data_IF_973206300734
#
_entry.id   IF_973206300734
#
_cell.length_a   1.000
_cell.length_b   1.000
_cell.length_c   1.000
_cell.angle_alpha   90.00
_cell.angle_beta   90.00
_cell.angle_gamma   90.00
#
_symmetry.space_group_name_H-M   'P 1'
#
loop_
_entity.id
_entity.type
_entity.pdbx_description
1 polymer ?
#
# COMPACT_ATOMS: atom_id res chain seq x y z
N UNK A 1 74.18 -39.49 25.00
CA UNK A 1 73.56 -38.62 25.90
C UNK A 1 72.64 -37.87 25.97
N UNK A 2 71.47 -37.20 27.33
CA UNK A 2 71.44 -37.42 28.25
C UNK A 2 70.10 -37.26 28.69
N UNK A 3 70.05 -38.21 30.13
CA UNK A 3 68.91 -37.89 31.01
C UNK A 3 67.41 -37.64 30.57
N UNK A 4 66.35 -38.46 31.56
CA UNK A 4 65.66 -38.54 31.95
C UNK A 4 65.29 -37.13 32.95
N UNK A 5 63.93 -36.75 33.29
CA UNK A 5 62.87 -37.40 34.70
C UNK A 5 61.41 -37.49 33.83
N UNK A 6 60.34 -38.44 34.61
CA UNK A 6 59.21 -38.17 35.54
C UNK A 6 58.51 -37.57 35.61
N UNK A 7 57.01 -38.00 35.74
CA UNK A 7 55.77 -37.59 36.54
C UNK A 7 54.87 -36.27 36.16
N UNK A 8 53.30 -36.25 36.74
CA UNK A 8 52.59 -36.80 36.71
C UNK A 8 51.22 -36.20 36.36
N UNK A 9 49.80 -35.82 35.35
CA UNK A 9 48.65 -36.10 36.12
C UNK A 9 47.70 -35.26 34.94
N UNK A 10 47.04 -35.61 34.14
CA UNK A 10 45.71 -34.50 34.05
C UNK A 10 45.12 -33.34 34.22
N UNK A 11 44.73 -33.05 33.04
CA UNK A 11 43.52 -32.61 32.99
C UNK A 11 42.80 -32.11 31.77
N UNK A 12 41.69 -33.06 31.46
CA UNK A 12 41.16 -32.42 30.23
C UNK A 12 40.53 -30.95 30.26
N UNK A 13 40.20 -30.76 29.25
CA UNK A 13 39.47 -29.43 28.63
C UNK A 13 38.97 -29.46 26.77
N UNK A 14 38.66 -29.75 26.62
CA UNK A 14 37.82 -29.96 25.20
C UNK A 14 37.35 -27.89 24.51
N UNK A 15 38.33 -27.73 24.00
CA UNK A 15 38.11 -26.56 22.93
C UNK A 15 37.95 -26.80 22.05
N UNK A 16 36.95 -26.74 21.28
CA UNK A 16 36.99 -26.73 20.04
C UNK A 16 37.23 -25.22 19.12
N UNK A 17 38.16 -24.85 18.72
CA UNK A 17 38.57 -23.89 17.97
C UNK A 17 37.84 -24.29 16.03
N UNK A 18 37.23 -23.75 15.73
CA UNK A 18 36.75 -23.73 14.39
C UNK A 18 37.73 -22.64 14.05
N UNK A 19 39.01 -22.65 13.33
CA UNK A 19 39.53 -21.21 12.10
C UNK A 19 38.30 -20.93 11.18
N UNK A 20 38.14 -19.59 11.25
CA UNK A 20 37.93 -19.04 9.52
C UNK A 20 38.78 -17.99 9.90
N UNK A 21 39.63 -18.50 8.70
CA UNK A 21 40.44 -16.94 8.39
C UNK A 21 39.41 -16.43 7.09
N UNK A 22 39.51 -14.90 7.28
CA UNK A 22 38.73 -14.19 6.09
C UNK A 22 40.51 -13.41 5.53
N UNK A 23 40.18 -14.01 4.32
CA UNK A 23 41.01 -13.82 3.57
C UNK A 23 39.99 -12.10 2.85
N UNK A 24 40.59 -11.11 3.09
CA UNK A 24 40.31 -9.75 2.60
C UNK A 24 40.61 -9.94 1.17
N UNK A 25 38.97 -10.09 0.58
CA UNK A 25 39.27 -10.07 -0.99
C UNK A 25 38.10 -7.85 -1.37
N UNK A 26 39.03 -7.46 -2.45
CA UNK A 26 38.72 -6.17 -2.10
C UNK A 26 37.44 -6.66 -2.88
N UNK A 27 36.12 -5.58 -2.62
CA UNK A 27 35.40 -4.63 -3.16
C UNK A 27 35.27 -4.36 -4.63
N UNK A 28 35.44 -5.17 -6.22
CA UNK A 28 34.68 -4.71 -7.22
C UNK A 28 33.31 -4.46 -6.91
N UNK A 29 33.00 -3.30 -7.55
CA UNK A 29 31.83 -2.62 -7.39
C UNK A 29 30.86 -3.82 -8.48
N UNK A 30 30.06 -4.32 -8.40
CA UNK A 30 29.40 -5.51 -8.96
C UNK A 30 28.34 -4.41 -9.91
N UNK A 31 27.82 -4.68 -10.75
CA UNK A 31 26.83 -3.79 -11.79
C UNK A 31 25.78 -4.31 -11.96
N UNK A 32 24.49 -3.50 -12.40
CA UNK A 32 22.99 -3.11 -11.72
C UNK A 32 22.56 -4.14 -12.86
N UNK A 33 22.34 -5.33 -12.38
CA UNK A 33 21.46 -6.19 -13.51
C UNK A 33 20.74 -7.01 -12.18
N UNK A 34 20.97 -7.07 -11.23
CA UNK A 34 19.44 -7.60 -10.47
C UNK A 34 18.03 -6.69 -9.94
N UNK A 35 18.47 -5.70 -10.36
CA UNK A 35 17.23 -4.95 -9.91
C UNK A 35 15.37 -5.01 -10.32
N UNK A 36 15.89 -5.61 -11.39
CA UNK A 36 14.36 -6.35 -11.89
C UNK A 36 13.38 -7.76 -10.77
N UNK A 37 14.14 -8.34 -9.78
CA UNK A 37 13.23 -9.63 -9.18
C UNK A 37 12.30 -8.18 -8.07
N UNK A 38 13.22 -7.45 -7.65
CA UNK A 38 12.73 -7.09 -6.36
C UNK A 38 11.19 -6.02 -6.29
N UNK A 39 10.99 -5.62 -7.99
CA UNK A 39 9.38 -5.19 -7.44
C UNK A 39 8.56 -5.69 -7.91
N UNK A 40 8.81 -7.18 -8.95
CA UNK A 40 7.88 -7.82 -8.90
C UNK A 40 7.65 -8.59 -7.29
N UNK A 41 8.56 -8.80 -6.70
CA UNK A 41 8.39 -9.16 -5.41
C UNK A 41 7.41 -8.10 -4.38
N UNK A 42 8.34 -7.03 -4.84
CA UNK A 42 7.09 -5.89 -3.80
C UNK A 42 5.30 -5.48 -4.20
N UNK A 43 5.37 -5.65 -5.55
CA UNK A 43 4.03 -5.74 -5.85
C UNK A 43 3.47 -7.22 -5.69
N UNK A 44 3.97 -8.06 -5.30
CA UNK A 44 3.46 -9.80 -5.07
C UNK A 44 3.06 -9.63 -3.47
N UNK A 45 3.89 -8.92 -2.72
CA UNK A 45 4.01 -9.22 -1.35
C UNK A 45 3.01 -7.98 -0.80
N UNK A 46 2.65 -6.56 -1.15
CA UNK A 46 2.12 -6.02 -1.31
C UNK A 46 0.78 -5.64 -2.12
N UNK A 47 0.02 -7.12 -2.06
CA UNK A 47 -1.25 -7.20 -3.01
C UNK A 47 -2.06 -5.91 -2.21
N UNK A 48 -2.05 -4.69 -3.15
CA UNK A 48 -2.61 -3.21 -2.79
C UNK A 48 -4.10 -3.29 -3.65
N UNK A 49 -4.33 -4.85 -4.13
CA UNK A 49 -5.50 -5.19 -4.96
C UNK A 49 -6.87 -5.87 -4.22
N UNK A 50 -6.63 -6.03 -3.03
CA UNK A 50 -8.09 -6.25 -2.45
C UNK A 50 -8.62 -5.14 -0.99
N UNK A 51 -9.75 -4.94 -1.37
CA UNK A 51 -10.17 -4.24 -0.39
C UNK A 51 -9.89 -4.85 1.23
N UNK A 52 -9.78 -5.93 1.20
CA UNK A 52 -9.22 -6.69 2.69
C UNK A 52 -8.24 -5.90 2.82
N UNK A 53 -7.42 -5.67 2.29
CA UNK A 53 -5.58 -5.75 2.48
C UNK A 53 -6.21 -3.54 2.37
N UNK A 54 -6.75 -3.19 2.59
CA UNK A 54 -6.86 -1.48 2.32
C UNK A 54 -7.43 -1.17 3.12
N UNK A 55 -6.87 -0.18 4.02
CA UNK A 55 -8.03 0.84 4.97
C UNK A 55 -7.81 2.54 5.13
N UNK A 56 -8.49 2.99 4.45
CA UNK A 56 -8.15 4.83 4.87
C UNK A 56 -8.78 5.49 5.78
N UNK A 57 -8.52 6.50 6.49
CA UNK A 57 -8.44 7.11 7.65
C UNK A 57 -8.84 8.11 7.58
N UNK A 58 -10.39 8.92 7.53
CA UNK A 58 -10.85 10.13 7.12
C UNK A 58 -10.38 11.16 8.23
N UNK A 59 -9.84 10.66 9.17
CA UNK A 59 -9.52 11.97 10.19
C UNK A 59 -8.33 12.26 10.44
N UNK A 60 -7.37 11.31 9.45
CA UNK A 60 -5.80 11.91 9.29
C UNK A 60 -5.44 12.21 7.66
N UNK A 61 -5.83 11.77 6.97
CA UNK A 61 -5.89 11.40 5.42
C UNK A 61 -5.20 10.90 5.26
N UNK A 62 -4.68 9.34 5.50
CA UNK A 62 -3.87 8.71 5.53
C UNK A 62 -4.59 6.83 5.24
N UNK A 63 -3.97 6.23 4.43
CA UNK A 63 -3.75 4.77 4.58
C UNK A 63 -2.94 4.25 4.73
N UNK A 64 -3.73 2.47 5.07
CA UNK A 64 -2.83 1.65 5.68
C UNK A 64 -3.00 0.19 5.11
N UNK A 65 -1.89 -0.64 4.37
CA UNK A 65 -2.51 -1.53 3.59
C UNK A 65 -1.83 -2.42 3.47
N UNK A 66 -1.97 -3.58 2.92
CA UNK A 66 -1.30 -4.99 2.75
C UNK A 66 -1.06 -6.05 4.48
N UNK A 67 -0.11 -6.33 4.12
CA UNK A 67 0.68 -7.25 5.61
C UNK A 67 0.31 -5.85 6.58
N UNK A 68 0.92 -4.51 6.81
CA UNK A 68 0.71 -3.85 7.39
C UNK A 68 -0.95 -3.41 8.10
N UNK A 69 -1.96 -3.45 7.59
CA UNK A 69 -3.05 -3.39 7.32
C UNK A 69 -3.30 -4.85 8.54
N UNK A 70 -3.03 -5.48 8.08
CA UNK A 70 -3.35 -6.98 8.83
C UNK A 70 -2.70 -6.73 10.22
N UNK A 71 -1.49 -6.45 10.30
CA UNK A 71 -0.67 -6.38 11.67
C UNK A 71 -1.50 -5.26 12.36
N UNK A 72 -1.74 -3.95 12.01
CA UNK A 72 -2.28 -3.13 12.49
C UNK A 72 -3.49 -2.91 12.74
N UNK A 73 -4.44 -3.81 12.31
CA UNK A 73 -5.91 -4.44 12.59
C UNK A 73 -5.39 -5.99 14.02
N UNK A 74 -4.58 -6.48 14.17
CA UNK A 74 -4.69 -7.67 14.69
C UNK A 74 -4.01 -7.69 16.31
N UNK A 75 -3.42 -6.59 16.35
CA UNK A 75 -2.67 -6.06 17.48
C UNK A 75 -3.28 -4.95 18.08
N UNK A 76 -4.36 -3.99 17.50
CA UNK A 76 -5.07 -3.39 18.42
C UNK A 76 -5.76 -1.94 17.67
N UNK A 77 -5.16 -2.15 16.30
CA UNK A 77 -5.77 -0.84 15.74
C UNK A 77 -5.79 0.24 16.06
N UNK A 78 -6.48 1.07 16.00
CA UNK A 78 -6.64 2.83 16.31
C UNK A 78 -6.59 2.63 17.71
N UNK A 79 -6.94 1.62 18.69
CA UNK A 79 -6.29 2.10 19.71
C UNK A 79 -4.86 2.05 20.66
N UNK A 80 -4.45 1.27 19.35
CA UNK A 80 -3.14 0.61 20.04
C UNK A 80 -2.22 1.58 19.35
N UNK A 81 -2.35 1.84 17.96
CA UNK A 81 -1.32 2.54 16.81
C UNK A 81 -1.86 3.92 17.07
N UNK A 82 -2.90 4.42 16.83
CA UNK A 82 -3.32 5.43 16.53
C UNK A 82 -3.70 5.50 14.71
N UNK A 83 -4.21 6.70 14.58
CA UNK A 83 -4.64 6.76 13.59
C UNK A 83 -3.13 6.82 12.34
N UNK A 84 -3.25 6.50 11.28
CA UNK A 84 -2.15 6.75 10.20
C UNK A 84 -1.61 8.03 10.48
N UNK A 85 -0.29 8.54 10.10
CA UNK A 85 0.15 9.91 9.90
C UNK A 85 0.91 10.26 9.21
N UNK A 86 1.58 9.41 8.16
CA UNK A 86 1.98 8.59 7.03
C UNK A 86 1.23 8.12 6.38
N UNK A 87 1.65 8.08 4.83
CA UNK A 87 1.70 6.86 3.74
C UNK A 87 2.73 5.37 4.22
N UNK A 88 2.99 4.82 3.23
CA UNK A 88 3.97 3.50 3.70
C UNK A 88 5.41 4.36 3.02
N UNK A 89 6.57 4.12 3.59
CA UNK A 89 7.94 4.59 3.28
C UNK A 89 8.71 3.70 2.92
N UNK A 90 9.33 3.80 1.84
CA UNK A 90 11.01 3.23 1.57
C UNK A 90 12.34 3.99 2.59
N UNK A 91 12.63 3.24 3.50
CA UNK A 91 13.30 3.92 4.55
C UNK A 91 14.92 2.72 4.26
N UNK A 92 15.91 2.42 4.28
CA UNK A 92 17.02 1.59 4.76
C UNK A 92 16.76 0.22 4.21
N UNK A 93 16.36 0.01 2.90
CA UNK A 93 15.79 -0.70 2.25
C UNK A 93 14.37 -1.90 2.69
N UNK A 94 13.73 -1.21 3.91
CA UNK A 94 12.77 -1.50 3.96
C UNK A 94 11.50 -0.75 4.35
N UNK A 95 10.07 -1.11 4.48
CA UNK A 95 8.97 -0.35 4.49
C UNK A 95 9.08 0.44 5.79
N UNK A 96 8.17 1.58 5.97
CA UNK A 96 7.58 2.52 7.28
C UNK A 96 6.68 2.97 7.02
N UNK A 97 5.90 2.87 8.23
CA UNK A 97 4.59 3.49 7.79
C UNK A 97 4.90 4.48 9.76
N UNK A 98 4.25 5.71 9.64
CA UNK A 98 4.08 6.40 11.00
C UNK A 98 2.58 6.80 11.33
N UNK A 99 2.20 6.21 12.49
CA UNK A 99 0.90 6.45 13.23
C UNK A 99 0.82 7.44 14.03
N UNK A 100 -0.14 7.96 14.95
CA UNK A 100 0.12 8.78 16.42
C UNK A 100 0.68 7.76 17.40
N UNK A 101 0.72 6.86 17.35
CA UNK A 101 1.16 6.22 18.84
C UNK A 101 2.22 5.23 18.56
N UNK A 102 2.44 4.71 17.17
CA UNK A 102 3.73 3.59 16.78
C UNK A 102 4.34 4.26 15.25
N UNK A 103 5.13 3.38 15.34
CA UNK A 103 5.85 3.61 13.55
C UNK A 103 5.96 1.91 13.41
N UNK A 104 5.64 1.31 12.20
CA UNK A 104 5.56 0.01 11.74
C UNK A 104 6.50 -0.16 10.64
N UNK A 105 7.56 -0.99 10.85
CA UNK A 105 8.52 -1.56 9.67
C UNK A 105 7.81 -2.72 9.22
N UNK A 106 7.81 -2.68 7.64
CA UNK A 106 7.39 -4.25 6.88
C UNK A 106 8.74 -4.51 5.89
N UNK A 107 9.00 -5.60 6.43
CA UNK A 107 9.95 -6.58 5.80
C UNK A 107 9.83 -7.27 5.12
N UNK A 108 9.09 -7.48 3.23
CA UNK A 108 8.87 -8.38 2.71
C UNK A 108 9.80 -9.95 2.48
N UNK A 109 11.12 -9.78 2.63
CA UNK A 109 11.84 -10.78 2.77
C UNK A 109 11.33 -11.96 4.06
N UNK A 110 10.68 -11.32 4.92
CA UNK A 110 10.06 -11.99 5.92
C UNK A 110 8.53 -12.25 6.04
N UNK A 111 7.84 -12.72 4.47
CA UNK A 111 6.68 -12.83 4.35
C UNK A 111 6.42 -14.09 5.14
N UNK A 112 4.71 -13.87 5.37
CA UNK A 112 4.47 -14.91 6.19
C UNK A 112 4.72 -15.51 7.36
N UNK A 113 5.97 -14.88 8.15
CA UNK A 113 6.61 -14.91 9.23
C UNK A 113 6.15 -14.13 10.37
N UNK A 114 6.08 -14.36 11.60
CA UNK A 114 6.08 -13.17 12.38
C UNK A 114 6.93 -11.55 12.55
N UNK A 115 7.97 -11.34 11.92
CA UNK A 115 9.25 -10.90 11.78
C UNK A 115 8.68 -9.93 10.35
N UNK A 116 7.65 -10.20 9.17
CA UNK A 116 7.15 -9.79 8.19
C UNK A 116 6.86 -8.65 8.51
N UNK A 117 6.13 -7.92 9.85
CA UNK A 117 5.85 -6.85 10.06
C UNK A 117 6.49 -6.43 11.52
N UNK A 118 6.98 -5.09 11.80
CA UNK A 118 7.42 -5.35 13.55
C UNK A 118 7.19 -4.48 13.94
N UNK A 119 6.69 -3.74 15.18
CA UNK A 119 6.83 -2.10 15.58
C UNK A 119 8.49 -1.85 15.48
N UNK A 120 8.67 -0.53 14.97
CA UNK A 120 9.94 0.04 14.89
C UNK A 120 10.27 -0.10 16.46
N UNK A 121 11.32 -1.29 17.53
CA UNK A 121 11.07 -0.73 18.48
C UNK A 121 11.89 0.61 18.77
N UNK A 122 10.89 0.63 20.35
CA UNK A 122 10.91 2.34 20.24
C UNK A 122 12.10 2.80 20.88
N UNK A 123 13.27 2.98 19.84
CA UNK A 123 14.65 3.17 20.40
C UNK A 123 14.81 2.34 22.54
N UNK A 124 14.08 1.25 22.12
CA UNK A 124 13.86 0.75 23.43
C UNK A 124 15.19 -0.14 23.65
N UNK A 125 15.75 -0.82 23.19
CA UNK A 125 17.00 -1.76 23.05
C UNK A 125 18.18 -0.82 23.05
N UNK A 126 18.10 0.25 22.04
CA UNK A 126 19.41 1.04 21.56
C UNK A 126 19.62 2.52 22.56
N UNK A 127 18.64 2.93 23.58
CA UNK A 127 18.78 3.97 23.98
C UNK A 127 18.21 3.64 25.96
N UNK A 128 17.98 2.09 25.97
CA UNK A 128 17.58 1.66 27.41
C UNK A 128 19.04 1.82 28.45
N UNK A 129 20.43 1.47 27.75
CA UNK A 129 21.58 1.18 27.87
C UNK A 129 21.87 0.07 28.70
N UNK A 130 22.68 0.15 29.40
CA UNK A 130 23.00 -0.87 30.82
C UNK A 130 22.02 -0.48 31.45
N UNK A 131 20.74 -0.12 31.51
CA UNK A 131 19.90 -0.69 32.44
C UNK A 131 19.43 -1.66 33.68
N UNK A 132 20.12 -1.81 35.07
CA UNK A 132 20.48 -2.37 35.98
C UNK A 132 19.06 -3.70 35.88
N UNK A 133 19.30 -4.93 35.78
CA UNK A 133 18.07 -6.04 35.71
C UNK A 133 18.15 -5.84 37.32
N UNK A 134 17.07 -6.73 37.55
CA UNK A 134 16.84 -6.89 38.59
C UNK A 134 16.70 -8.48 39.42
N UNK A 135 17.23 -8.63 40.63
CA UNK A 135 17.40 -10.16 41.29
C UNK A 135 15.70 -10.71 41.25
N UNK A 136 16.04 -11.78 40.98
CA UNK A 136 14.81 -12.47 41.04
C UNK A 136 14.05 -12.58 42.41
N UNK A 137 13.20 -12.11 41.82
CA UNK A 137 12.02 -12.51 43.32
C UNK A 137 10.85 -13.03 42.99
N UNK A 138 10.01 -13.61 43.86
CA UNK A 138 8.85 -14.14 43.48
C UNK A 138 7.49 -12.95 43.54
N UNK A 139 6.71 -13.31 42.34
CA UNK A 139 5.67 -12.21 41.92
C UNK A 139 4.60 -12.52 42.55
N UNK A 140 4.05 -11.25 42.63
CA UNK A 140 3.01 -10.77 44.10
C UNK A 140 1.99 -10.26 43.23
N UNK A 141 1.07 -9.56 44.09
CA UNK A 141 0.13 -9.05 43.12
C UNK A 141 0.05 -7.53 42.50
N UNK A 142 1.17 -6.83 43.37
CA UNK A 142 1.64 -5.12 43.10
C UNK A 142 3.03 -5.50 42.14
N UNK A 143 3.29 -6.28 42.04
CA UNK A 143 4.60 -6.85 41.11
C UNK A 143 5.13 -7.94 41.22
N UNK A 144 5.27 -7.87 39.40
CA UNK A 144 5.20 -9.15 38.67
C UNK A 144 6.93 -9.44 38.46
N UNK A 145 7.37 -10.36 38.39
CA UNK A 145 8.87 -10.15 37.81
C UNK A 145 8.57 -11.49 35.99
N UNK A 146 9.63 -11.21 35.76
CA UNK A 146 9.63 -11.49 34.36
C UNK A 146 11.10 -12.14 33.77
N UNK A 147 11.05 -13.23 34.60
CA UNK A 147 12.28 -14.06 33.97
C UNK A 147 13.21 -14.37 32.96
N UNK A 148 12.02 -13.82 31.48
CA UNK A 148 12.91 -13.68 30.28
C UNK A 148 13.35 -12.42 29.81
N UNK A 149 12.99 -11.56 30.73
CA UNK A 149 13.96 -10.45 30.41
C UNK A 149 14.83 -9.83 31.68
N UNK A 150 14.72 -10.62 32.90
CA UNK A 150 15.03 -10.12 34.10
C UNK A 150 15.09 -8.61 34.72
N UNK A 151 13.58 -8.33 34.42
CA UNK A 151 12.66 -6.88 34.64
C UNK A 151 11.75 -7.29 34.92
N UNK A 152 10.96 -6.41 36.36
CA UNK A 152 9.82 -6.44 36.80
C UNK A 152 8.86 -5.03 36.37
N UNK A 153 7.46 -5.67 36.85
CA UNK A 153 6.33 -4.69 36.48
C UNK A 153 5.60 -4.39 37.97
N UNK A 154 5.74 -3.35 38.68
CA UNK A 154 4.99 -2.54 39.30
C UNK A 154 4.04 -1.86 39.55
N UNK A 155 2.91 -1.74 40.60
CA UNK A 155 2.29 -0.59 40.64
C UNK A 155 1.48 0.12 39.81
N UNK A 156 1.07 1.23 39.05
CA UNK A 156 0.27 1.71 38.18
C UNK A 156 0.69 0.81 36.74
N UNK A 157 2.42 1.05 36.64
CA UNK A 157 2.56 0.39 35.09
C UNK A 157 2.09 -1.29 35.02
N UNK A 158 2.00 -1.83 36.27
CA UNK A 158 1.45 -3.63 36.27
C UNK A 158 -0.10 -3.21 36.05
N UNK A 159 -0.90 -2.48 36.39
CA UNK A 159 -2.47 -2.07 36.62
C UNK A 159 -2.73 -1.91 34.99
N UNK A 160 -1.84 -0.64 34.50
CA UNK A 160 -1.75 -0.87 33.03
C UNK A 160 -1.66 -1.74 32.21
N UNK A 161 -0.59 -2.22 32.47
CA UNK A 161 -0.08 -3.57 31.46
C UNK A 161 -1.04 -4.92 31.82
N UNK A 162 -1.78 -4.71 33.09
CA UNK A 162 -2.41 -6.01 32.50
C UNK A 162 -3.98 -5.75 32.12
N UNK A 163 -4.21 -4.88 32.43
CA UNK A 163 -5.65 -4.16 31.61
C UNK A 163 -5.89 -3.67 30.29
N UNK A 164 -4.59 -3.77 29.56
CA UNK A 164 -4.29 -3.25 28.02
C UNK A 164 -3.67 -4.07 27.57
N UNK A 165 -3.57 -5.49 27.53
CA UNK A 165 -2.86 -6.47 26.65
C UNK A 165 -2.19 -7.49 27.00
N UNK A 166 -1.28 -7.32 28.39
CA UNK A 166 -0.43 -7.25 29.03
C UNK A 166 0.64 -8.08 27.59
N UNK A 167 1.50 -9.41 27.42
CA UNK A 167 2.58 -9.65 26.68
C UNK A 167 2.10 -9.72 25.20
N UNK A 168 0.89 -9.48 24.91
CA UNK A 168 0.62 -9.30 23.40
C UNK A 168 -0.01 -8.07 23.03
N UNK A 169 -0.21 -6.80 23.79
CA UNK A 169 0.16 -5.60 23.67
C UNK A 169 1.27 -4.44 23.85
N UNK A 170 1.90 -5.09 24.85
CA UNK A 170 3.07 -4.14 25.60
C UNK A 170 4.14 -5.05 25.04
N UNK A 171 4.26 -5.80 24.95
CA UNK A 171 5.41 -6.98 25.36
C UNK A 171 6.23 -7.34 26.83
N UNK A 172 7.01 -7.86 27.04
CA UNK A 172 8.17 -8.13 28.07
C UNK A 172 8.27 -6.11 28.93
N UNK A 173 9.11 -6.34 29.77
CA UNK A 173 9.16 -5.32 30.28
C UNK A 173 11.10 -5.53 29.69
N UNK A 174 11.16 -4.14 29.68
CA UNK A 174 12.63 -3.88 29.41
C UNK A 174 13.75 -2.90 30.05
N UNK A 175 12.78 -2.56 31.06
CA UNK A 175 13.45 -1.85 31.96
C UNK A 175 12.57 -1.42 33.24
N UNK A 176 13.39 -1.49 34.58
CA UNK A 176 12.44 -0.78 35.43
C UNK A 176 12.06 0.32 35.44
N UNK A 177 10.78 1.62 36.13
CA UNK A 177 10.42 2.62 35.98
C UNK A 177 11.48 3.32 36.48
N UNK A 178 11.96 4.59 35.52
CA UNK A 178 13.18 5.45 35.52
C UNK A 178 12.46 6.72 34.73
N UNK A 179 12.94 7.88 35.92
CA UNK A 179 13.08 8.93 35.18
C UNK A 179 13.39 9.38 33.71
N UNK A 180 12.89 9.99 33.13
CA UNK A 180 13.73 10.31 31.50
C UNK A 180 13.47 12.08 31.47
N UNK A 181 14.57 12.77 31.31
CA UNK A 181 14.42 13.93 31.31
C UNK A 181 13.75 14.13 30.20
N UNK A 182 12.74 15.44 29.14
CA UNK A 182 12.38 15.63 27.96
C UNK A 182 12.92 16.88 27.43
N UNK A 183 12.87 17.37 26.73
CA UNK A 183 13.29 18.37 25.73
C UNK A 183 13.34 19.44 26.64
N UNK A 184 12.09 19.59 27.51
CA UNK A 184 12.00 20.89 28.51
C UNK A 184 12.96 20.72 29.79
N UNK A 185 13.31 19.92 29.91
CA UNK A 185 13.66 19.65 31.25
C UNK A 185 13.39 18.97 31.67
N UNK A 186 12.11 18.50 31.94
CA UNK A 186 10.86 18.51 33.02
C UNK A 186 11.11 16.79 32.85
N UNK A 187 11.03 16.04 34.16
CA UNK A 187 11.02 14.41 34.34
C UNK A 187 9.73 13.77 34.22
N UNK A 188 10.09 12.71 33.70
CA UNK A 188 8.95 12.13 33.36
C UNK A 188 9.01 10.94 34.12
N UNK A 189 8.30 9.92 34.60
CA UNK A 189 8.45 8.53 35.21
C UNK A 189 8.03 7.57 33.57
N UNK A 190 8.72 6.83 33.53
CA UNK A 190 8.87 6.27 32.48
C UNK A 190 9.23 4.82 32.53
N UNK A 191 8.58 3.71 31.76
CA UNK A 191 8.67 2.42 31.85
C UNK A 191 9.25 1.68 30.34
N UNK A 192 9.65 1.05 29.78
CA UNK A 192 9.87 0.20 28.69
C UNK A 192 9.58 -1.00 28.64
N UNK A 193 9.25 -1.44 27.59
CA UNK A 193 8.74 -2.83 27.54
C UNK A 193 8.88 -2.90 25.65
N UNK A 194 9.04 -4.45 25.10
CA UNK A 194 9.42 -4.75 23.86
C UNK A 194 8.49 -4.31 22.80
N UNK A 195 7.32 -3.50 23.46
CA UNK A 195 6.28 -2.59 22.01
C UNK A 195 5.89 -1.46 22.44
N UNK A 196 6.20 -1.16 23.72
CA UNK A 196 5.91 0.22 24.40
C UNK A 196 7.10 0.88 25.04
N UNK A 197 6.68 2.08 25.02
CA UNK A 197 6.95 3.22 26.43
C UNK A 197 6.08 3.65 27.04
N UNK A 198 5.65 3.37 28.63
CA UNK A 198 5.15 3.94 29.38
C UNK A 198 5.20 4.74 29.72
N UNK A 199 4.30 6.15 29.73
CA UNK A 199 4.61 7.19 30.15
C UNK A 199 3.59 7.59 31.90
N UNK A 200 4.23 7.88 32.92
CA UNK A 200 3.10 8.45 34.01
C UNK A 200 2.75 9.93 33.93
N UNK A 201 2.00 10.26 33.43
CA UNK A 201 1.58 11.48 33.89
C UNK A 201 0.18 12.00 34.57
N UNK A 202 0.85 12.60 35.62
CA UNK A 202 0.25 13.03 36.76
C UNK A 202 -0.57 13.80 36.98
N UNK A 203 -1.01 14.83 35.70
CA UNK A 203 -2.08 15.75 35.65
C UNK A 203 -3.01 15.26 34.59
N UNK A 204 -2.85 14.23 33.97
CA UNK A 204 -3.93 13.87 33.34
C UNK A 204 -4.39 12.23 33.63
N UNK A 205 -4.97 11.61 34.54
CA UNK A 205 -5.11 10.45 34.84
C UNK A 205 -4.71 9.06 34.65
N UNK A 206 -3.09 9.27 34.67
CA UNK A 206 -2.43 8.03 34.83
C UNK A 206 -1.56 7.63 33.80
N UNK A 207 -1.23 6.35 33.42
CA UNK A 207 -0.45 5.59 32.51
C UNK A 207 -0.95 5.47 31.36
N UNK A 208 -0.23 6.26 30.12
CA UNK A 208 -0.31 6.64 29.10
C UNK A 208 0.88 5.85 27.63
N UNK A 209 0.05 5.57 26.58
CA UNK A 209 1.51 5.03 26.19
C UNK A 209 2.02 6.38 25.11
N UNK A 210 3.07 6.34 25.29
CA UNK A 210 3.73 7.56 24.99
C UNK A 210 3.29 7.86 22.90
N UNK A 211 3.25 9.12 22.90
CA UNK A 211 2.64 9.43 21.50
C UNK A 211 4.27 9.13 20.28
N UNK A 212 4.65 8.43 20.64
CA UNK A 212 6.50 8.06 19.81
C UNK A 212 6.32 8.17 18.60
N UNK A 213 4.94 7.94 17.59
CA UNK A 213 5.33 7.95 16.23
C UNK A 213 5.32 9.48 15.78
N UNK A 214 3.94 10.45 16.54
CA UNK A 214 4.12 11.88 15.71
C UNK A 214 5.46 12.45 16.44
N UNK A 215 6.09 12.21 17.81
CA UNK A 215 7.17 12.86 17.90
C UNK A 215 8.38 12.48 16.55
N UNK A 216 8.26 10.90 16.42
CA UNK A 216 9.40 10.88 15.37
C UNK A 216 9.18 10.83 13.96
N UNK A 217 7.82 11.02 13.55
CA UNK A 217 7.27 12.18 12.12
C UNK A 217 8.26 13.36 12.50
N UNK A 218 7.67 14.13 13.10
CA UNK A 218 8.45 15.48 13.48
C UNK A 218 9.89 15.69 13.08
N UNK A 219 10.79 14.63 13.97
CA UNK A 219 12.02 14.67 13.98
C UNK A 219 12.96 13.88 12.93
N UNK A 220 12.31 13.10 12.29
CA UNK A 220 12.66 12.00 10.73
C UNK A 220 11.58 12.58 9.32
N UNK A 221 10.90 13.46 9.75
CA UNK A 221 10.58 13.63 8.28
C UNK A 221 10.64 15.66 8.16
N UNK A 222 11.18 15.98 7.14
CA UNK A 222 11.28 17.55 7.28
C UNK A 222 10.08 18.36 8.24
N UNK A 223 10.58 19.24 9.09
CA UNK A 223 9.46 20.23 9.82
C UNK A 223 8.62 20.85 9.36
N UNK A 224 8.70 21.27 7.68
CA UNK A 224 8.44 22.14 6.87
C UNK A 224 7.28 21.60 6.64
N UNK A 225 6.85 19.92 6.49
CA UNK A 225 5.74 19.11 5.71
C UNK A 225 4.59 19.16 7.16
N UNK A 226 5.21 19.27 8.18
CA UNK A 226 3.75 18.76 9.53
C UNK A 226 3.73 19.97 10.05
N UNK A 227 4.78 21.07 10.12
CA UNK A 227 4.57 22.32 11.34
C UNK A 227 3.55 23.60 10.29
N UNK A 228 3.04 23.48 9.13
CA UNK A 228 2.31 24.50 8.22
C UNK A 228 1.30 24.39 7.08
N UNK A 229 0.99 23.02 7.48
CA UNK A 229 -0.04 22.19 7.08
C UNK A 229 -1.30 22.03 7.80
N UNK A 230 -1.98 23.20 8.22
CA UNK A 230 -3.79 22.60 8.61
C UNK A 230 -3.82 20.94 7.69
N UNK A 231 -4.12 20.02 8.14
CA UNK A 231 -4.88 18.91 7.96
C UNK A 231 -5.63 19.00 6.37
N UNK A 232 -6.37 20.09 6.92
CA UNK A 232 -7.51 20.94 5.34
C UNK A 232 -6.68 21.33 4.04
N UNK A 233 -5.36 21.52 4.20
CA UNK A 233 -5.55 22.83 2.76
C UNK A 233 -4.10 21.26 1.91
N UNK A 234 -3.50 20.25 2.54
CA UNK A 234 -2.80 19.61 1.48
C UNK A 234 -3.82 18.25 0.87
N UNK A 235 -4.97 18.01 0.89
CA UNK A 235 -6.64 17.63 0.34
C UNK A 235 -7.04 18.14 -0.50
N UNK A 236 -6.55 19.53 -1.43
CA UNK A 236 -7.32 20.36 -2.22
C UNK A 236 -6.78 20.72 -3.50
N UNK A 237 -5.52 20.34 -3.56
CA UNK A 237 -4.45 20.24 -4.73
C UNK A 237 -3.89 18.81 -5.40
N UNK A 238 -4.33 18.32 -4.63
CA UNK A 238 -3.38 16.62 -5.13
C UNK A 238 -3.61 16.33 -6.65
N UNK A 239 -2.67 16.43 -7.45
CA UNK A 239 -2.77 16.13 -8.36
C UNK A 239 -1.67 14.70 -9.05
N UNK A 240 -2.33 13.86 -10.16
CA UNK A 240 -1.71 12.71 -10.80
C UNK A 240 -1.21 12.83 -12.15
N UNK A 241 -0.29 12.96 -12.24
CA UNK A 241 0.20 13.08 -14.43
C UNK A 241 0.52 11.94 -14.78
N UNK A 242 -0.19 11.65 -14.94
CA UNK A 242 -0.33 9.57 -16.24
C UNK A 242 -0.75 9.96 -17.23
N UNK A 243 -0.82 9.11 -18.06
CA UNK A 243 -1.31 8.68 -19.23
C UNK A 243 -2.50 7.47 -19.41
N UNK A 244 -3.82 8.20 -19.15
CA UNK A 244 -4.83 7.15 -19.28
C UNK A 244 -5.56 6.46 -20.76
N UNK A 245 -5.13 5.53 -21.55
CA UNK A 245 -4.89 5.42 -22.75
C UNK A 245 -6.39 4.46 -23.18
N UNK A 246 -7.68 4.82 -23.68
CA UNK A 246 -8.84 4.19 -23.95
C UNK A 246 -8.79 3.66 -25.31
N UNK A 247 -8.80 2.25 -25.47
CA UNK A 247 -9.36 1.34 -26.01
C UNK A 247 -10.52 0.40 -25.93
N UNK A 248 -11.47 0.35 -27.48
CA UNK A 248 -12.48 -0.18 -27.19
C UNK A 248 -12.82 -1.90 -27.61
N UNK A 249 -12.48 -1.62 -29.17
CA UNK A 249 -11.62 -3.26 -29.42
C UNK A 249 -10.32 -3.65 -29.58
N UNK A 250 -10.20 -4.35 -28.93
CA UNK A 250 -8.84 -5.67 -29.36
C UNK A 250 -9.26 -6.83 -30.91
N UNK A 251 -9.80 -6.00 -31.87
CA UNK A 251 -10.30 -7.20 -33.07
C UNK A 251 -9.55 -6.98 -34.68
N UNK A 252 -9.36 -7.50 -35.20
CA UNK A 252 -9.39 -7.52 -37.24
C UNK A 252 -10.74 -6.83 -37.45
N UNK A 253 -10.65 -5.92 -38.05
CA UNK A 253 -12.29 -5.31 -38.85
C UNK A 253 -11.84 -4.56 -40.29
N UNK A 254 -12.47 -5.02 -41.09
CA UNK A 254 -12.37 -4.50 -42.51
C UNK A 254 -12.87 -2.48 -42.42
N UNK A 255 -12.25 -2.24 -42.64
CA UNK A 255 -12.62 -0.54 -42.35
C UNK A 255 -13.41 -0.36 -43.61
N UNK A 256 -13.52 -0.90 -45.04
CA UNK A 256 -14.62 -0.48 -45.79
C UNK A 256 -15.82 -0.87 -45.93
N UNK A 257 -15.82 -2.13 -44.67
CA UNK A 257 -17.35 -2.34 -44.10
C UNK A 257 -17.84 -1.94 -43.34
N UNK A 258 -16.80 -1.69 -42.02
CA UNK A 258 -17.41 -0.79 -41.09
C UNK A 258 -16.27 0.56 -40.49
N UNK A 259 -16.52 1.18 -40.68
CA UNK A 259 -15.61 2.83 -40.77
C UNK A 259 -15.40 3.11 -39.16
N UNK A 260 -16.44 2.59 -38.61
CA UNK A 260 -16.67 3.06 -36.87
C UNK A 260 -16.11 2.12 -36.18
N UNK A 261 -16.30 1.14 -36.52
CA UNK A 261 -15.66 -0.14 -35.63
C UNK A 261 -14.39 0.14 -35.72
N UNK A 262 -13.97 0.15 -37.54
CA UNK A 262 -12.21 0.40 -37.45
C UNK A 262 -11.72 0.89 -36.63
N UNK A 263 -12.71 2.52 -36.86
CA UNK A 263 -11.77 3.31 -35.77
C UNK A 263 -11.75 3.53 -34.51
N UNK A 264 -12.71 2.43 -33.75
CA UNK A 264 -12.40 2.04 -32.54
C UNK A 264 -11.76 0.93 -32.29
N UNK A 265 -11.18 0.23 -33.46
CA UNK A 265 -10.36 -0.75 -32.80
C UNK A 265 -9.07 -1.07 -33.15
N UNK A 266 -7.91 -1.38 -32.65
CA UNK A 266 -6.83 -2.04 -32.72
C UNK A 266 -6.72 -3.39 -32.63
N UNK A 267 -5.74 -3.55 -33.65
CA UNK A 267 -5.31 -5.31 -34.22
C UNK A 267 -4.53 -5.49 -33.09
N UNK A 268 -4.41 -7.14 -32.96
CA UNK A 268 -4.41 -7.67 -31.80
C UNK A 268 -2.74 -7.66 -31.76
N UNK A 269 -2.48 -7.71 -32.54
CA UNK A 269 -0.44 -7.52 -33.33
C UNK A 269 -0.33 -6.11 -33.03
N UNK A 270 -0.92 -5.45 -33.65
CA UNK A 270 -0.81 -4.06 -32.74
C UNK A 270 -0.73 -3.31 -31.61
N UNK A 271 -1.95 -4.09 -30.96
CA UNK A 271 -1.81 -4.02 -29.87
C UNK A 271 -0.99 -4.34 -28.81
N UNK A 272 -0.27 -5.92 -29.14
CA UNK A 272 0.95 -6.33 -29.02
C UNK A 272 2.17 -6.12 -29.16
N UNK A 273 2.35 -5.56 -30.27
CA UNK A 273 3.59 -4.42 -30.00
C UNK A 273 3.64 -3.32 -28.94
N UNK A 274 2.12 -2.36 -28.67
CA UNK A 274 2.05 -1.04 -27.78
C UNK A 274 2.52 -2.13 -26.77
N UNK A 275 2.07 -3.04 -26.47
CA UNK A 275 2.34 -3.41 -25.01
C UNK A 275 4.17 -4.05 -24.31
N UNK A 276 4.68 -4.79 -26.05
CA UNK A 276 6.08 -4.77 -25.61
C UNK A 276 6.80 -3.87 -25.79
N UNK A 277 6.15 -2.63 -26.22
CA UNK A 277 7.11 -1.40 -26.48
C UNK A 277 7.19 -0.65 -24.66
N UNK A 278 5.45 -0.89 -24.15
CA UNK A 278 5.67 -0.33 -23.02
C UNK A 278 6.67 -0.96 -22.04
N UNK A 279 6.74 -2.02 -22.36
CA UNK A 279 7.38 -2.94 -21.04
C UNK A 279 8.92 -2.96 -21.51
N UNK A 280 9.55 -3.04 -22.75
CA UNK A 280 11.17 -2.76 -23.06
C UNK A 280 11.20 -1.35 -22.88
N UNK A 281 10.22 -0.23 -22.58
CA UNK A 281 10.64 1.37 -21.98
C UNK A 281 10.19 1.49 -20.85
N UNK A 282 9.79 0.50 -19.59
CA UNK A 282 10.06 0.72 -18.24
C UNK A 282 8.51 1.49 -18.23
N UNK A 283 7.45 0.91 -18.83
CA UNK A 283 6.33 1.62 -18.39
C UNK A 283 6.04 0.61 -17.80
N UNK A 284 4.93 1.45 -16.30
CA UNK A 284 4.46 0.13 -15.72
C UNK A 284 2.75 0.50 -15.63
N UNK A 285 1.80 -0.60 -15.75
CA UNK A 285 0.61 -0.43 -15.76
C UNK A 285 0.23 -0.57 -14.66
N UNK A 286 -1.17 0.18 -14.53
CA UNK A 286 -2.29 0.69 -13.27
C UNK A 286 -3.41 0.66 -13.71
N UNK A 287 -4.31 0.51 -12.55
CA UNK A 287 -5.47 0.51 -12.78
C UNK A 287 -5.75 1.84 -12.60
N UNK A 288 -7.48 2.21 -12.21
CA UNK A 288 -7.82 3.46 -12.38
C UNK A 288 -8.47 3.52 -10.74
N UNK A 289 -8.17 2.45 -10.43
CA UNK A 289 -8.34 2.36 -8.67
C UNK A 289 -7.24 2.47 -7.79
N UNK A 290 -6.26 2.49 -8.59
CA UNK A 290 -4.71 2.60 -8.18
C UNK A 290 -4.67 4.49 -8.03
N UNK A 291 -4.88 5.07 -9.22
CA UNK A 291 -4.47 6.35 -9.98
C UNK A 291 -5.79 7.19 -8.58
N UNK A 292 -6.49 6.66 -8.65
CA UNK A 292 -7.82 7.22 -7.66
C UNK A 292 -7.23 7.40 -6.09
N UNK A 293 -6.56 6.06 -6.12
CA UNK A 293 -6.13 6.17 -4.18
C UNK A 293 -4.64 6.83 -4.49
N UNK A 294 -4.07 7.08 -5.11
CA UNK A 294 -2.65 7.92 -5.26
C UNK A 294 -3.53 9.17 -5.25
N UNK A 295 -4.37 9.36 -5.90
CA UNK A 295 -4.85 11.39 -5.70
C UNK A 295 -5.41 11.21 -4.28
N UNK A 296 -6.49 10.07 -3.82
CA UNK A 296 -7.43 10.41 -2.55
C UNK A 296 -6.42 10.42 -1.39
N UNK A 297 -5.15 9.75 -1.82
CA UNK A 297 -4.70 8.90 -0.28
C UNK A 297 -3.00 9.34 -0.09
N UNK A 298 -2.46 10.12 -1.49
CA UNK A 298 -0.77 10.15 -1.90
C UNK A 298 -0.39 8.61 -1.89
N UNK A 299 -1.00 7.55 -2.30
CA UNK A 299 -0.39 6.68 -2.51
C UNK A 299 0.62 6.91 -3.83
N UNK A 300 1.58 6.53 -3.46
CA UNK A 300 2.69 6.65 -5.07
C UNK A 300 2.36 5.45 -6.04
N UNK A 301 2.34 5.87 -6.80
CA UNK A 301 2.32 5.16 -8.50
C UNK A 301 3.97 4.46 -8.78
N UNK A 302 4.23 3.38 -9.20
CA UNK A 302 5.33 3.07 -9.91
C UNK A 302 5.54 4.41 -10.77
N UNK A 303 7.30 4.86 -11.26
CA UNK A 303 7.50 5.39 -12.08
C UNK A 303 7.31 5.36 -13.50
N UNK A 304 6.82 5.82 -14.36
CA UNK A 304 6.60 5.66 -15.59
C UNK A 304 5.38 5.05 -15.62
N UNK A 305 4.65 5.36 -14.32
CA UNK A 305 2.78 5.09 -14.38
C UNK A 305 2.43 5.17 -16.07
N UNK A 306 1.75 3.75 -16.38
CA UNK A 306 0.49 4.07 -17.01
C UNK A 306 -0.73 3.38 -16.77
N UNK A 307 -1.78 4.26 -16.95
CA UNK A 307 -3.18 3.11 -17.46
C UNK A 307 -3.69 2.93 -18.47
N UNK A 308 -4.08 1.69 -19.11
CA UNK A 308 -4.86 0.83 -19.82
C UNK A 308 -6.10 0.85 -19.24
N UNK A 309 -7.19 1.33 -20.37
CA UNK A 309 -8.73 1.48 -19.93
C UNK A 309 -9.28 0.39 -21.63
N UNK A 310 -10.01 -0.30 -21.45
CA UNK A 310 -10.84 -0.58 -22.31
C UNK A 310 -12.55 -0.54 -21.85
N UNK A 311 -13.39 0.08 -22.93
CA UNK A 311 -14.82 0.40 -22.71
C UNK A 311 -15.31 -0.79 -23.25
N UNK A 312 -17.06 -0.72 -22.84
CA UNK A 312 -17.88 -1.85 -23.51
C UNK A 312 -17.43 -2.78 -23.41
N UNK A 313 -17.00 -4.11 -22.69
CA UNK A 313 -17.00 -5.52 -22.18
C UNK A 313 -17.00 -6.45 -22.91
N UNK A 314 -16.52 -6.23 -24.77
CA UNK A 314 -16.68 -6.76 -25.43
C UNK A 314 -16.19 -8.60 -25.21
N UNK A 315 -16.38 -9.46 -26.00
CA UNK A 315 -15.88 -10.38 -25.85
C UNK A 315 -13.98 -10.89 -26.12
N UNK A 316 -13.70 -9.70 -26.94
CA UNK A 316 -12.24 -9.47 -27.03
C UNK A 316 -11.67 -8.98 -26.01
N UNK A 317 -12.37 -8.39 -25.11
CA UNK A 317 -11.95 -7.90 -23.90
C UNK A 317 -10.97 -9.34 -23.48
N UNK A 318 -11.01 -10.81 -23.61
CA UNK A 318 -10.42 -12.05 -23.24
C UNK A 318 -9.13 -11.47 -24.25
N UNK A 319 -9.36 -11.53 -24.98
CA UNK A 319 -8.08 -10.84 -25.90
C UNK A 319 -6.88 -10.23 -25.41
N UNK A 320 -7.25 -8.91 -25.20
CA UNK A 320 -6.82 -8.16 -24.17
C UNK A 320 -6.08 -8.36 -22.77
N UNK A 321 -6.69 -9.00 -22.11
CA UNK A 321 -6.83 -9.56 -20.82
C UNK A 321 -5.35 -11.07 -20.53
N UNK A 322 -5.63 -11.30 -21.60
CA UNK A 322 -4.67 -12.53 -21.94
C UNK A 322 -3.01 -11.79 -22.17
N UNK A 323 -3.37 -11.26 -23.40
CA UNK A 323 -1.63 -10.56 -23.93
C UNK A 323 -1.21 -9.65 -23.01
N UNK A 324 -2.10 -8.73 -21.77
CA UNK A 324 -1.68 -7.86 -20.80
C UNK A 324 -0.75 -8.97 -19.61
N UNK A 325 -1.85 -10.28 -19.28
CA UNK A 325 -1.33 -11.06 -18.19
C UNK A 325 -0.30 -11.91 -18.64
N UNK A 326 -0.10 -12.20 -19.99
CA UNK A 326 1.02 -12.59 -20.24
C UNK A 326 2.34 -12.13 -19.71
N UNK A 327 2.68 -10.71 -20.29
CA UNK A 327 3.68 -9.63 -19.88
C UNK A 327 3.67 -9.03 -18.49
N UNK A 328 3.22 -9.89 -17.46
CA UNK A 328 2.93 -9.49 -16.11
C UNK A 328 2.11 -7.91 -16.19
N UNK A 329 1.27 -7.39 -16.79
CA UNK A 329 0.42 -5.85 -17.02
C UNK A 329 -1.19 -6.15 -16.51
N UNK A 330 -1.35 -4.98 -15.70
CA UNK A 330 -2.83 -4.68 -15.68
C UNK A 330 -3.49 -3.97 -16.46
N UNK A 331 -4.59 -3.37 -16.55
CA UNK A 331 -5.58 -2.40 -16.77
C UNK A 331 -7.28 -2.38 -16.10
N UNK A 332 -7.75 -1.26 -16.42
CA UNK A 332 -9.40 -1.31 -16.29
C UNK A 332 -10.40 -1.78 -17.67
N UNK A 333 -11.11 -2.18 -16.80
CA UNK A 333 -11.98 -2.62 -17.93
C UNK A 333 -13.20 -2.41 -17.69
N UNK A 334 -14.03 -1.32 -18.28
CA UNK A 334 -15.66 -1.20 -18.00
C UNK A 334 -16.43 -1.79 -18.83
N UNK A 335 -17.47 -2.43 -17.83
CA UNK A 335 -18.34 -2.92 -18.84
C UNK A 335 -19.92 -3.06 -18.15
N UNK A 336 -20.37 -3.29 -20.04
CA UNK A 336 -21.69 -2.80 -19.62
C UNK A 336 -22.66 -4.14 -18.47
N UNK A 337 -23.06 -3.88 -17.86
CA UNK A 337 -23.60 -5.41 -16.86
C UNK A 337 -24.67 -6.01 -17.83
N UNK A 338 -25.60 -5.66 -18.39
CA UNK A 338 -26.99 -6.03 -18.74
C UNK A 338 -26.27 -6.60 -20.29
N UNK A 339 -25.05 -6.41 -20.93
CA UNK A 339 -24.12 -7.15 -22.32
C UNK A 339 -23.39 -7.66 -22.16
N UNK A 340 -23.21 -8.63 -20.97
CA UNK A 340 -21.93 -9.49 -20.75
C UNK A 340 -21.47 -9.76 -22.38
N UNK A 341 -20.20 -9.67 -22.61
CA UNK A 341 -20.24 -10.91 -23.61
C UNK A 341 -18.97 -12.15 -23.35
N UNK A 342 -18.23 -11.83 -21.90
CA UNK A 342 -17.51 -13.07 -21.14
C UNK A 342 -18.91 -13.50 -20.18
N UNK A 343 -18.37 -14.65 -20.19
CA UNK A 343 -18.99 -15.55 -18.66
C UNK A 343 -18.53 -14.46 -17.67
N UNK A 344 -19.42 -14.45 -16.34
CA UNK A 344 -19.12 -13.51 -15.27
C UNK A 344 -17.56 -14.57 -14.67
N UNK A 345 -17.82 -15.92 -14.77
CA UNK A 345 -16.07 -16.41 -13.95
C UNK A 345 -15.02 -15.63 -14.63
N UNK A 346 -14.73 -15.42 -15.67
CA UNK A 346 -14.20 -14.89 -16.95
C UNK A 346 -13.84 -13.51 -16.52
N UNK A 347 -14.85 -12.61 -15.72
CA UNK A 347 -14.90 -11.66 -15.39
C UNK A 347 -14.32 -11.57 -14.06
N UNK A 348 -14.97 -12.38 -12.98
CA UNK A 348 -14.32 -13.03 -11.72
C UNK A 348 -12.48 -13.04 -12.16
N UNK A 349 -11.78 -13.81 -13.16
CA UNK A 349 -10.77 -14.43 -13.29
C UNK A 349 -9.87 -13.13 -13.45
N UNK A 350 -10.24 -12.37 -14.62
CA UNK A 350 -9.71 -10.88 -14.83
C UNK A 350 -9.53 -10.52 -13.65
N UNK A 351 -10.80 -10.21 -12.71
CA UNK A 351 -10.57 -9.25 -11.03
C UNK A 351 -9.66 -9.76 -10.18
N UNK A 352 -9.57 -11.03 -10.01
CA UNK A 352 -8.43 -12.07 -8.98
C UNK A 352 -7.22 -11.70 -9.75
N UNK A 353 -6.90 -11.49 -10.81
CA UNK A 353 -5.39 -11.03 -11.42
C UNK A 353 -5.30 -10.05 -11.61
N UNK A 354 -5.84 -9.35 -10.57
CA UNK A 354 -5.54 -8.00 -10.17
C UNK A 354 -5.66 -6.69 -11.31
N UNK A 355 -6.83 -6.94 -12.27
CA UNK A 355 -7.08 -5.91 -13.18
C UNK A 355 -8.18 -5.40 -12.64
N UNK A 356 -8.69 -4.24 -12.59
CA UNK A 356 -10.22 -3.46 -12.72
C UNK A 356 -11.30 -4.05 -13.20
N UNK A 357 -12.01 -4.32 -12.77
CA UNK A 357 -13.96 -4.50 -13.05
C UNK A 357 -14.86 -3.66 -12.51
N UNK A 358 -15.33 -2.73 -13.49
CA UNK A 358 -15.78 -1.01 -12.85
C UNK A 358 -17.07 -1.13 -14.15
N UNK A 359 -18.08 -0.69 -13.10
CA UNK A 359 -19.49 -0.23 -14.39
C UNK A 359 -18.75 0.89 -15.44
N UNK A 360 -19.24 0.42 -16.33
CA UNK A 360 -20.26 1.11 -17.49
C UNK A 360 -21.41 1.21 -18.18
N UNK A 361 -22.58 1.60 -16.91
CA UNK A 361 -23.76 1.78 -16.85
C UNK A 361 -24.33 -0.11 -17.31
N UNK A 362 -25.30 0.11 -17.07
CA UNK A 362 -26.08 -1.43 -17.18
C UNK A 362 -26.37 -1.60 -18.82
N UNK A 363 -27.04 -0.87 -19.63
CA UNK A 363 -27.51 -0.76 -20.84
C UNK A 363 -26.59 0.36 -22.23
N UNK A 364 -25.92 0.69 -21.38
CA UNK A 364 -25.00 1.93 -22.03
C UNK A 364 -25.83 3.00 -23.23
N UNK A 365 -26.65 3.93 -22.50
CA UNK A 365 -26.92 5.01 -22.94
C UNK A 365 -26.84 6.16 -23.01
N UNK A 366 -27.03 7.31 -23.60
CA UNK A 366 -26.73 8.53 -23.37
C UNK A 366 -27.35 8.86 -21.85
N UNK A 367 -26.82 8.49 -20.35
CA UNK A 367 -27.28 9.12 -19.37
C UNK A 367 -28.27 10.59 -19.78
N UNK A 368 -27.48 11.82 -20.38
CA UNK A 368 -28.40 12.71 -20.36
C UNK A 368 -29.82 12.37 -20.75
N UNK A 369 -30.57 11.67 -21.46
CA UNK A 369 -31.47 11.40 -22.34
C UNK A 369 -32.40 10.02 -21.68
N UNK A 370 -31.78 9.58 -20.28
CA UNK A 370 -31.81 8.55 -19.18
C UNK A 370 -32.82 9.11 -18.12
N UNK A 371 -34.26 8.41 -18.09
CA UNK A 371 -35.24 8.91 -16.85
C UNK A 371 -34.83 8.60 -15.87
N UNK A 372 -34.63 7.55 -15.42
CA UNK A 372 -33.77 6.53 -14.18
C UNK A 372 -32.55 6.20 -14.17
N UNK A 373 -31.70 7.60 -13.70
CA UNK A 373 -30.30 7.14 -14.02
C UNK A 373 -29.95 6.49 -12.90
N UNK A 374 -30.39 5.94 -11.52
CA UNK A 374 -30.09 5.50 -10.47
C UNK A 374 -30.19 3.65 -11.14
N UNK A 375 -31.37 3.22 -11.94
CA UNK A 375 -31.20 2.35 -12.60
C UNK A 375 -30.09 1.81 -13.55
N UNK A 376 -29.61 2.67 -13.90
CA UNK A 376 -28.32 2.62 -15.03
C UNK A 376 -26.83 3.07 -14.22
N UNK A 377 -26.93 3.60 -13.39
CA UNK A 377 -25.26 3.95 -12.85
C UNK A 377 -25.62 3.34 -11.13
N UNK A 378 -26.23 3.07 -10.20
CA UNK A 378 -26.06 2.46 -9.28
C UNK A 378 -27.14 0.82 -9.04
N UNK A 379 -27.09 0.67 -10.53
CA UNK A 379 -27.87 -0.74 -11.19
C UNK A 379 -26.35 -1.44 -11.15
N UNK A 380 -25.24 -0.74 -12.26
CA UNK A 380 -24.34 -1.26 -12.54
C UNK A 380 -23.30 -1.74 -11.98
N UNK A 381 -23.04 -1.12 -10.74
CA UNK A 381 -22.45 -1.26 -9.82
C UNK A 381 -22.81 -2.29 -8.86
N UNK A 382 -24.05 -1.94 -8.70
CA UNK A 382 -24.88 -3.55 -7.69
C UNK A 382 -24.21 -4.73 -8.54
N UNK A 383 -25.32 -4.82 -9.76
CA UNK A 383 -24.44 -6.02 -10.98
C UNK A 383 -22.92 -6.48 -10.65
N UNK A 384 -22.04 -5.70 -10.27
CA UNK A 384 -20.96 -6.19 -10.62
C UNK A 384 -20.17 -6.32 -8.91
N UNK A 385 -20.35 -5.89 -7.80
CA UNK A 385 -20.68 -6.26 -6.80
C UNK A 385 -21.07 -7.46 -6.74
N UNK A 386 -21.97 -8.02 -7.08
CA UNK A 386 -22.80 -9.77 -6.67
C UNK A 386 -22.17 -10.16 -7.13
N UNK A 387 -21.29 -9.89 -8.89
CA UNK A 387 -20.56 -10.82 -9.92
C UNK A 387 -19.26 -10.85 -8.98
N UNK A 388 -18.50 -10.00 -8.58
CA UNK A 388 -17.21 -10.02 -7.68
C UNK A 388 -17.04 -10.68 -6.30
N UNK A 389 -18.07 -9.57 -5.76
CA UNK A 389 -18.00 -10.27 -4.48
C UNK A 389 -17.52 -9.12 -3.25
N UNK A 390 -16.85 -7.87 -4.27
CA UNK A 390 -16.54 -7.00 -3.45
C UNK A 390 -17.21 -5.22 -4.02
N UNK A 391 -16.67 -4.14 -3.40
CA UNK A 391 -17.22 -2.77 -3.78
C UNK A 391 -16.70 -2.71 -5.22
N UNK A 392 -17.03 -1.91 -5.96
CA UNK A 392 -16.53 -1.34 -7.50
C UNK A 392 -16.27 0.12 -6.86
N UNK A 393 -15.43 0.78 -7.03
CA UNK A 393 -14.86 2.18 -7.33
C UNK A 393 -14.98 3.23 -8.07
N UNK A 394 -14.48 2.81 -9.16
CA UNK A 394 -14.68 3.70 -10.22
C UNK A 394 -16.11 3.66 -11.58
N UNK A 395 -15.83 4.58 -12.60
CA UNK A 395 -16.89 4.54 -13.88
C UNK A 395 -16.58 5.07 -14.39
N UNK A 396 -16.93 4.60 -16.03
CA UNK A 396 -16.82 5.65 -17.44
C UNK A 396 -18.32 5.72 -18.12
N UNK A 397 -18.41 6.88 -18.42
CA UNK A 397 -19.89 7.70 -18.70
C UNK A 397 -19.73 7.03 -20.40
N UNK A 398 -21.02 6.74 -20.35
CA UNK A 398 -21.15 6.25 -21.93
C UNK A 398 -21.23 7.41 -22.68
N UNK A 399 -20.44 7.52 -23.51
CA UNK A 399 -19.80 8.85 -24.72
C UNK A 399 -18.74 9.74 -23.93
N UNK A 400 -18.69 9.52 -22.83
CA UNK A 400 -17.76 10.56 -22.04
C UNK A 400 -19.10 11.33 -21.24
N UNK A 401 -20.09 11.45 -21.57
CA UNK A 401 -21.30 12.53 -21.64
C UNK A 401 -21.16 12.57 -20.12
N UNK A 402 -21.81 13.55 -19.49
CA UNK A 402 -22.06 13.53 -18.29
C UNK A 402 -22.61 14.83 -17.72
N UNK A 403 -23.44 15.45 -16.89
CA UNK A 403 -23.96 17.03 -16.10
C UNK A 403 -24.00 16.88 -14.89
N UNK A 404 -24.35 17.90 -14.32
CA UNK A 404 -24.52 17.82 -12.49
C UNK A 404 -25.46 16.84 -11.86
N UNK A 405 -26.25 16.66 -12.84
CA UNK A 405 -27.26 15.76 -11.89
C UNK A 405 -26.98 14.40 -12.38
N UNK A 406 -25.91 13.75 -13.36
CA UNK A 406 -25.64 12.90 -13.67
C UNK A 406 -24.44 12.29 -12.19
N UNK A 407 -23.61 13.24 -12.21
CA UNK A 407 -22.30 13.47 -11.37
C UNK A 407 -23.03 13.03 -9.86
N UNK A 408 -24.08 13.86 -9.65
CA UNK A 408 -24.77 13.75 -8.55
C UNK A 408 -25.07 12.45 -8.47
N UNK A 409 -26.08 11.62 -9.10
CA UNK A 409 -26.89 9.99 -9.48
C UNK A 409 -25.21 9.24 -9.37
N UNK A 410 -24.23 9.36 -9.51
CA UNK A 410 -22.60 9.03 -9.65
C UNK A 410 -22.06 9.10 -8.39
N UNK A 411 -22.40 9.82 -7.49
CA UNK A 411 -21.57 10.23 -6.25
C UNK A 411 -22.52 9.41 -5.01
N UNK A 412 -23.94 9.61 -5.97
CA UNK A 412 -24.80 9.22 -4.50
C UNK A 412 -25.05 7.38 -4.34
N UNK A 413 -24.63 7.41 -5.99
CA UNK A 413 -24.00 5.48 -5.66
C UNK A 413 -22.93 4.90 -5.21
N UNK A 414 -22.70 6.05 -4.56
CA UNK A 414 -21.00 5.50 -3.77
C UNK A 414 -20.06 5.32 -4.88
N UNK A 415 -20.23 5.70 -6.07
CA UNK A 415 -18.83 5.77 -6.83
C UNK A 415 -17.67 6.61 -6.72
N UNK A 416 -16.50 6.45 -6.22
CA UNK A 416 -15.53 7.88 -6.01
C UNK A 416 -14.61 8.66 -6.90
N UNK A 417 -14.13 7.74 -8.40
CA UNK A 417 -13.99 8.47 -9.27
C UNK A 417 -15.35 7.77 -10.62
N UNK A 418 -14.90 8.83 -11.58
CA UNK A 418 -15.42 8.76 -12.93
C UNK A 418 -14.79 9.15 -13.97
N UNK A 419 -14.25 8.52 -14.60
CA UNK A 419 -13.80 9.31 -16.06
C UNK A 419 -14.46 9.48 -17.14
N UNK A 420 -14.62 10.57 -18.21
CA UNK A 420 -15.31 11.07 -19.01
C UNK A 420 -13.80 10.88 -20.78
N UNK A 421 -14.28 11.51 -21.73
CA UNK A 421 -13.63 11.57 -22.79
C UNK A 421 -13.18 13.12 -23.21
N UNK A 422 -12.89 13.80 -22.47
CA UNK A 422 -11.91 15.21 -22.79
C UNK A 422 -10.64 14.97 -22.48
N UNK A 423 -9.99 14.15 -23.09
CA UNK A 423 -8.83 13.88 -23.02
C UNK A 423 -7.86 14.56 -21.85
N UNK A 424 -6.11 14.54 -22.37
CA UNK A 424 -5.92 14.94 -20.98
C UNK A 424 -4.50 13.93 -20.14
N UNK A 425 -3.86 14.44 -19.51
CA UNK A 425 -3.17 13.52 -18.62
C UNK A 425 -2.94 13.98 -17.18
N UNK A 426 -3.43 14.94 -16.27
CA UNK A 426 -3.66 15.47 -14.99
C UNK A 426 -5.16 15.03 -15.13
N UNK A 427 -4.59 14.07 -13.59
CA UNK A 427 -5.74 13.62 -13.13
C UNK A 427 -5.47 14.24 -11.46
N UNK A 428 -7.17 14.98 -11.52
CA UNK A 428 -7.20 15.87 -10.37
C UNK A 428 -7.85 15.83 -9.57
N UNK A 429 -8.03 15.86 -7.98
CA UNK A 429 -8.39 15.25 -6.85
C UNK A 429 -9.63 16.32 -6.79
N UNK A 430 -10.02 17.42 -6.48
CA UNK A 430 -11.02 18.41 -7.30
C UNK A 430 -11.82 18.12 -8.34
N UNK A 431 -11.53 17.27 -8.84
CA UNK A 431 -12.67 16.77 -10.23
C UNK A 431 -12.66 15.18 -10.15
N UNK A 432 -12.46 14.30 -9.27
CA UNK A 432 -13.04 13.11 -9.06
C UNK A 432 -13.95 12.19 -10.24
N UNK A 433 -15.03 13.42 -11.09
CA UNK A 433 -16.12 12.62 -11.09
C UNK A 433 -15.93 13.10 -13.39
N UNK A 434 -14.60 13.98 -13.62
CA UNK A 434 -14.60 14.09 -14.57
C UNK A 434 -13.10 13.85 -15.23
N UNK A 435 -12.71 12.67 -14.52
CA UNK A 435 -11.47 12.28 -14.96
C UNK A 435 -11.08 12.19 -16.89
N UNK A 436 -9.68 13.02 -17.07
CA UNK A 436 -9.47 12.68 -18.40
C UNK A 436 -8.81 11.04 -19.20
N UNK A 437 -9.46 11.10 -20.26
CA UNK A 437 -8.77 9.88 -21.24
C UNK A 437 -8.21 10.06 -22.41
N UNK A 438 -7.40 9.44 -23.01
CA UNK A 438 -6.94 9.43 -24.47
C UNK A 438 -7.64 8.46 -25.50
N UNK A 439 -8.17 8.35 -26.48
CA UNK A 439 -8.45 7.89 -26.66
C UNK A 439 -7.71 7.31 -27.87
N UNK A 440 -7.45 5.67 -28.12
CA UNK A 440 -6.26 5.20 -29.18
C UNK A 440 -7.44 4.80 -30.43
N UNK A 441 -7.09 4.96 -31.36
CA UNK A 441 -7.93 4.80 -32.31
C UNK A 441 -7.16 3.51 -33.16
N UNK A 442 -7.94 3.24 -34.23
CA UNK A 442 -7.73 2.58 -35.68
C UNK A 442 -6.56 3.01 -36.32
N UNK A 443 -6.90 4.48 -36.92
CA UNK A 443 -5.98 5.20 -37.47
C UNK A 443 -4.68 5.72 -36.90
N UNK A 444 -4.55 5.10 -35.45
CA UNK A 444 -3.15 5.70 -34.90
C UNK A 444 -2.12 4.65 -35.46
N UNK A 445 -0.91 5.16 -35.92
CA UNK A 445 0.77 4.74 -35.55
C UNK A 445 1.32 4.26 -34.16
N UNK A 446 2.33 3.18 -34.74
CA UNK A 446 2.77 3.18 -33.42
C UNK A 446 3.89 4.58 -32.70
N UNK A 447 4.08 5.68 -34.01
CA UNK A 447 4.40 6.84 -33.36
C UNK A 447 3.67 7.99 -32.60
N UNK A 448 2.17 7.71 -33.67
CA UNK A 448 0.78 8.01 -32.27
C UNK A 448 0.12 7.62 -31.08
N UNK A 449 1.09 6.21 -30.71
CA UNK A 449 0.78 5.74 -29.44
C UNK A 449 1.93 6.09 -28.91
N UNK A 450 3.11 6.14 -28.86
CA UNK A 450 4.40 6.67 -28.38
C UNK A 450 4.14 8.03 -28.13
N UNK A 451 3.64 8.96 -28.89
CA UNK A 451 3.81 10.64 -28.75
C UNK A 451 2.25 10.71 -27.52
N UNK A 452 1.40 9.86 -27.57
CA UNK A 452 0.61 9.92 -26.57
C UNK A 452 0.79 9.35 -25.16
N UNK A 453 1.43 7.90 -25.16
CA UNK A 453 2.01 7.73 -23.70
C UNK A 453 3.23 8.81 -23.46
N UNK A 454 4.18 9.12 -24.31
CA UNK A 454 5.42 10.19 -23.72
C UNK A 454 4.72 11.74 -23.41
N UNK A 455 3.51 11.84 -23.85
CA UNK A 455 3.19 13.54 -23.81
C UNK A 455 2.53 13.89 -22.23
N UNK A 456 2.12 12.10 -21.46
CA UNK A 456 1.39 11.97 -20.52
C UNK A 456 2.76 11.80 -18.90
N UNK A 457 3.98 11.87 -19.34
CA UNK A 457 5.15 11.16 -18.62
C UNK A 457 6.37 12.46 -18.51
N UNK A 458 6.10 13.41 -18.94
CA UNK A 458 6.64 14.98 -18.71
C UNK A 458 6.66 15.60 -17.66
#
# INVERSE_FOLDING_TARGET
MKRKPKNIVVGVSLAIILLFSATLLPVTAASPENGFSYLAEVAAAVNVRNPRQFQYYNQTGHSVSGPLLRYYRSTGGITRHGYPITELLLRDGHYVQYFERSVLEFYPDYSGTPQEVAPVSLFGADNIGDKATVQAFESTADRWYFPETSHSVSGEFLSFWRNNGERQSLGLPLSEPFEETQPDDSKLLVQYFEYAKLEYHADSEGIQIAHSGLKRAESELDSQLFATAPLARLTEQRQVRIPSLMFHYVRTVDRKKDLLGYRLSVTPETFGKYLDWLKENGYHTVTLAQVMDALKYGVQLPEKAINLRFDDGHADMWTAYLALKERGMTATFYVITQRLELLPEQWRQIDQDGFEVAPHTRTHPDLRTVRDLNAEISGSKQDLEEMLGHPTRTFAYPYGKYSDAIIKATTDSGIEMAVSTDGGYNFLLNNMYKQPTISVTGDDTMQDFINKVKAGTR
#
